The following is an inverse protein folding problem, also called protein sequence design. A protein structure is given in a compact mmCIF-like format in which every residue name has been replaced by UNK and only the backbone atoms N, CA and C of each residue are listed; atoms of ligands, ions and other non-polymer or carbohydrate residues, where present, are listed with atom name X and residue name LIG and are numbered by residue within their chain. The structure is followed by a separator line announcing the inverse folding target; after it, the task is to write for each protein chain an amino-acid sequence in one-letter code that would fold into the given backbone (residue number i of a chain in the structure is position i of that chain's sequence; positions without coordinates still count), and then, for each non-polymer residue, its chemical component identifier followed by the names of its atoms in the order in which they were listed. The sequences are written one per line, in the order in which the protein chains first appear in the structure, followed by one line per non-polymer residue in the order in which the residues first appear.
data_IF_619573811190
#
_entry.id   IF_619573811190
#
_cell.length_a   1.000
_cell.length_b   1.000
_cell.length_c   1.000
_cell.angle_alpha   90.00
_cell.angle_beta   90.00
_cell.angle_gamma   90.00
#
_symmetry.space_group_name_H-M   'P 1'
#
loop_
_entity.id
_entity.type
_entity.pdbx_description
1 polymer ?
#
# COMPACT_ATOMS: atom_id res chain seq x y z
N UNK A 1 21.16 -13.49 -5.38
CA UNK A 1 19.74 -13.99 -4.95
C UNK A 1 18.94 -13.01 -6.00
N UNK A 2 18.51 -13.79 -6.81
CA UNK A 2 17.00 -13.38 -7.61
C UNK A 2 15.68 -13.36 -6.64
N UNK A 3 15.00 -12.77 -6.47
CA UNK A 3 13.94 -12.89 -5.75
C UNK A 3 12.72 -13.62 -6.49
N UNK A 4 12.90 -14.96 -6.38
CA UNK A 4 11.54 -15.80 -6.75
C UNK A 4 9.96 -15.42 -6.60
N UNK A 5 9.96 -14.77 -5.44
CA UNK A 5 8.29 -14.02 -5.14
C UNK A 5 8.45 -12.63 -4.88
N UNK A 6 7.27 -12.42 -4.67
CA UNK A 6 6.98 -10.74 -3.86
C UNK A 6 7.10 -11.10 -2.29
N UNK A 7 7.03 -12.15 -1.76
CA UNK A 7 7.77 -12.35 -0.18
C UNK A 7 9.18 -12.36 -0.17
N UNK A 8 9.60 -12.77 -0.85
CA UNK A 8 11.30 -12.54 -1.20
C UNK A 8 11.78 -11.44 -1.04
N UNK A 9 10.75 -10.67 -1.96
CA UNK A 9 10.91 -9.39 -2.03
C UNK A 9 10.63 -8.20 -1.16
N UNK A 10 9.58 -8.36 -0.28
CA UNK A 10 9.16 -7.96 0.87
C UNK A 10 10.56 -8.63 2.32
N UNK A 11 10.79 -9.31 2.26
CA UNK A 11 11.82 -9.83 2.99
C UNK A 11 13.30 -9.41 2.27
N UNK A 12 13.65 -9.06 1.60
CA UNK A 12 14.82 -8.50 0.78
C UNK A 12 14.30 -6.91 1.34
N UNK A 13 13.56 -5.83 1.26
CA UNK A 13 12.70 -4.74 1.53
C UNK A 13 13.00 -4.20 3.12
N UNK A 14 12.22 -5.05 3.31
CA UNK A 14 12.24 -5.17 4.88
C UNK A 14 13.61 -5.06 5.34
N UNK A 15 14.45 -5.97 4.86
CA UNK A 15 15.99 -6.33 5.54
C UNK A 15 16.97 -4.98 5.07
N UNK A 16 16.93 -4.88 3.91
CA UNK A 16 17.86 -3.96 2.66
C UNK A 16 17.82 -2.02 3.51
N UNK A 17 16.25 -2.44 3.77
CA UNK A 17 16.19 -0.88 4.14
C UNK A 17 15.92 0.06 5.94
N UNK A 18 16.15 -1.30 6.31
CA UNK A 18 15.78 -0.90 8.07
C UNK A 18 14.34 -0.53 8.21
N UNK A 19 13.37 -1.06 7.68
CA UNK A 19 12.41 -0.58 7.19
C UNK A 19 11.22 -0.78 8.61
N UNK A 20 11.52 -1.89 9.50
CA UNK A 20 11.17 -1.92 11.22
C UNK A 20 10.73 -0.86 11.81
N UNK A 21 12.16 -0.43 11.78
CA UNK A 21 12.18 1.20 12.30
C UNK A 21 11.41 1.99 11.67
N UNK A 22 10.85 2.17 9.91
CA UNK A 22 9.75 3.26 9.46
C UNK A 22 8.70 3.00 10.01
N UNK A 23 8.02 1.46 9.79
CA UNK A 23 7.04 0.69 10.22
C UNK A 23 6.27 0.85 11.44
N UNK A 24 7.28 0.41 12.40
CA UNK A 24 7.54 0.57 13.67
C UNK A 24 7.04 2.48 14.18
N UNK A 25 8.01 3.50 13.53
CA UNK A 25 7.31 4.73 13.58
C UNK A 25 6.00 5.22 12.56
N UNK A 26 5.77 4.93 11.93
CA UNK A 26 4.74 4.82 11.01
C UNK A 26 2.93 4.40 12.19
N UNK A 27 3.29 3.13 12.50
CA UNK A 27 2.35 2.73 13.03
C UNK A 27 2.50 2.75 14.76
N UNK A 28 3.55 3.16 15.18
CA UNK A 28 3.78 2.87 17.13
C UNK A 28 3.77 4.52 17.33
N UNK A 29 4.61 5.31 16.31
CA UNK A 29 5.04 6.88 16.74
C UNK A 29 3.27 7.79 16.30
N UNK A 30 2.52 7.66 15.54
CA UNK A 30 1.57 7.33 14.98
C UNK A 30 0.52 6.96 16.19
N UNK A 31 0.74 6.53 17.24
CA UNK A 31 -0.13 5.84 18.48
C UNK A 31 -1.53 6.43 18.37
N UNK A 32 -2.44 5.47 18.76
CA UNK A 32 -3.92 5.84 18.51
C UNK A 32 -4.99 6.19 17.87
N UNK A 33 -4.07 7.02 17.12
CA UNK A 33 -4.93 7.86 15.95
C UNK A 33 -3.81 7.62 14.86
N UNK A 34 -3.64 6.95 13.83
CA UNK A 34 -2.48 6.72 12.77
C UNK A 34 -2.36 8.26 11.88
N UNK A 35 -2.28 9.22 12.22
CA UNK A 35 -3.01 10.26 11.35
C UNK A 35 -4.20 9.90 10.57
N UNK A 36 -4.79 9.02 10.95
CA UNK A 36 -5.83 8.17 10.15
C UNK A 36 -7.03 9.42 9.59
N UNK A 37 -7.25 10.32 10.43
CA UNK A 37 -8.39 10.86 10.20
C UNK A 37 -7.87 12.14 9.11
N UNK A 38 -5.95 12.54 9.31
CA UNK A 38 -5.80 14.06 8.40
C UNK A 38 -5.45 13.29 6.86
N UNK A 39 -5.19 11.91 7.11
CA UNK A 39 -4.93 10.94 5.48
C UNK A 39 -6.09 10.75 5.55
N UNK A 40 -7.25 10.09 5.81
CA UNK A 40 -8.93 10.63 5.34
C UNK A 40 -9.05 11.69 4.98
N UNK A 41 -9.00 12.88 5.54
CA UNK A 41 -9.14 13.87 4.91
C UNK A 41 -8.88 14.15 3.17
N UNK A 42 -7.32 14.01 3.56
CA UNK A 42 -6.39 14.09 1.96
C UNK A 42 -6.92 13.14 1.07
N UNK A 43 -7.50 11.89 1.71
CA UNK A 43 -7.77 10.79 0.61
C UNK A 43 -9.36 11.04 0.31
N UNK A 44 -10.11 11.59 0.87
CA UNK A 44 -11.58 11.63 0.58
C UNK A 44 -11.51 12.88 -0.28
N UNK A 45 -10.30 14.10 -0.59
CA UNK A 45 -10.30 14.50 -1.54
C UNK A 45 -9.91 13.90 -2.54
N UNK A 46 -9.04 13.23 -2.67
CA UNK A 46 -8.63 12.24 -3.79
C UNK A 46 -9.57 11.30 -4.01
N UNK A 47 -10.02 10.52 -3.22
CA UNK A 47 -11.37 9.56 -3.82
C UNK A 47 -12.52 10.00 -2.70
N UNK A 48 -13.34 10.67 -3.53
CA UNK A 48 -14.84 11.25 -3.08
C UNK A 48 -15.51 10.16 -2.75
N UNK A 49 -16.24 9.93 -1.79
CA UNK A 49 -17.01 9.13 -1.36
C UNK A 49 -16.68 7.72 -0.39
N UNK A 50 -14.96 7.62 -0.63
CA UNK A 50 -14.65 6.21 -0.23
C UNK A 50 -14.75 5.99 1.53
N UNK A 51 -14.65 7.24 2.05
CA UNK A 51 -14.21 6.94 3.23
C UNK A 51 -13.41 5.63 3.65
N UNK A 52 -11.95 5.69 3.45
CA UNK A 52 -11.31 4.99 2.88
C UNK A 52 -10.01 4.91 4.93
N UNK A 53 -10.32 3.25 5.07
CA UNK A 53 -9.42 2.75 6.29
C UNK A 53 -7.78 3.20 6.14
N UNK A 54 -7.56 3.44 7.00
CA UNK A 54 -5.57 3.28 7.10
C UNK A 54 -5.33 1.67 6.64
N UNK A 55 -4.39 1.77 6.34
CA UNK A 55 -2.78 0.17 6.04
C UNK A 55 -2.84 -0.36 7.22
N UNK A 56 -2.96 -1.54 7.51
CA UNK A 56 -2.48 -2.07 8.61
C UNK A 56 -0.81 -1.94 8.02
N UNK A 57 0.17 -2.21 9.05
CA UNK A 57 1.35 -2.48 9.06
C UNK A 57 1.99 -3.63 7.45
N UNK A 58 1.43 -4.74 7.68
CA UNK A 58 1.71 -5.72 6.73
C UNK A 58 0.95 -4.86 5.43
N UNK A 59 -0.06 -4.94 5.45
CA UNK A 59 -0.75 -4.43 4.18
C UNK A 59 0.19 -3.25 3.25
N UNK A 60 0.84 -2.01 4.20
CA UNK A 60 2.03 -1.07 3.95
C UNK A 60 3.15 -1.98 3.60
N UNK A 61 3.32 -3.22 3.91
CA UNK A 61 4.84 -3.87 3.65
C UNK A 61 4.84 -4.37 2.02
N UNK A 62 3.57 -4.96 2.36
CA UNK A 62 3.21 -5.66 1.35
C UNK A 62 3.09 -4.49 -0.04
N UNK A 63 2.65 -3.52 -0.17
CA UNK A 63 2.31 -2.09 -1.51
C UNK A 63 3.88 -1.70 -1.55
N UNK A 64 5.10 -1.22 -0.41
CA UNK A 64 6.10 -0.94 -0.70
C UNK A 64 6.89 -2.33 -1.40
N UNK A 65 6.79 -3.51 -1.04
CA UNK A 65 7.59 -4.58 -1.46
C UNK A 65 7.04 -4.54 -3.17
N UNK A 66 5.83 -4.52 -3.18
CA UNK A 66 5.06 -4.50 -4.69
C UNK A 66 5.38 -3.37 -5.55
N UNK A 67 5.50 -2.33 -4.78
CA UNK A 67 5.78 -0.78 -5.89
C UNK A 67 6.95 -0.69 -6.02
N UNK A 68 8.04 -1.14 -5.00
CA UNK A 68 9.77 -1.54 -5.43
C UNK A 68 10.20 -2.05 -6.33
N UNK A 69 9.32 -3.02 -6.82
CA UNK A 69 9.64 -3.63 -8.51
C UNK A 69 9.14 -2.74 -9.18
N UNK A 70 9.92 -2.66 -10.33
CA UNK A 70 9.43 -1.88 -11.43
C UNK A 70 9.31 -3.39 -12.50
N UNK A 71 7.76 -3.71 -12.09
CA UNK A 71 7.33 -4.61 -13.32
C UNK A 71 6.08 -3.86 -13.71
N UNK A 72 6.35 -4.51 -15.23
CA UNK A 72 4.98 -4.44 -16.22
C UNK A 72 3.42 -5.03 -15.76
N UNK A 73 3.50 -6.39 -15.12
CA UNK A 73 2.41 -7.50 -15.34
C UNK A 73 2.09 -7.31 -13.65
N UNK A 74 1.16 -7.78 -13.69
CA UNK A 74 0.65 -8.44 -12.52
C UNK A 74 -0.10 -9.55 -12.54
N UNK A 75 0.37 -10.52 -11.80
CA UNK A 75 0.11 -11.66 -11.85
C UNK A 75 -1.12 -12.16 -11.21
N UNK A 76 -1.72 -13.16 -10.80
CA UNK A 76 -2.94 -13.32 -10.26
C UNK A 76 -3.05 -13.47 -8.86
N UNK A 77 -2.04 -14.04 -8.32
CA UNK A 77 -1.67 -14.15 -6.68
C UNK A 77 -2.20 -12.30 -6.36
N UNK A 78 -0.76 -11.76 -7.22
CA UNK A 78 -0.96 -10.56 -7.12
C UNK A 78 -1.75 -9.69 -6.64
N UNK A 79 -2.89 -9.68 -8.21
CA UNK A 79 -3.83 -8.93 -8.08
C UNK A 79 -5.10 -9.21 -6.96
N UNK A 80 -5.15 -10.64 -6.37
CA UNK A 80 -5.93 -11.12 -5.15
C UNK A 80 -5.16 -10.39 -4.37
N UNK A 81 -4.01 -10.00 -3.93
CA UNK A 81 -3.55 -9.66 -2.47
C UNK A 81 -3.97 -7.83 -2.65
N UNK A 82 -3.69 -7.25 -3.75
CA UNK A 82 -4.16 -5.94 -3.78
C UNK A 82 -5.51 -5.48 -4.21
N UNK A 83 -6.38 -6.45 -4.33
CA UNK A 83 -7.61 -6.61 -4.15
C UNK A 83 -8.27 -6.41 -2.79
N UNK A 84 -7.91 -7.65 -1.89
CA UNK A 84 -7.82 -7.73 -0.86
C UNK A 84 -7.50 -6.47 -0.15
N UNK A 85 -6.63 -5.87 -0.20
CA UNK A 85 -6.02 -4.60 0.35
C UNK A 85 -7.21 -3.45 0.18
N UNK A 86 -7.43 -3.25 -1.40
CA UNK A 86 -8.21 -2.48 -1.43
C UNK A 86 -9.66 -2.49 -1.13
N UNK A 87 -10.33 -3.45 -1.16
CA UNK A 87 -11.45 -4.03 -0.48
C UNK A 87 -11.61 -3.71 0.59
N UNK A 88 -11.05 -3.98 1.77
CA UNK A 88 -10.84 -3.65 3.40
C UNK A 88 -10.99 -1.71 3.39
N UNK A 89 -9.60 -1.41 2.78
CA UNK A 89 -9.28 0.19 2.78
C UNK A 89 -10.58 0.84 1.92
N UNK A 90 -11.44 0.35 1.05
CA UNK A 90 -11.81 1.37 0.22
C UNK A 90 -13.70 0.86 0.69
N UNK A 91 -13.73 -0.29 1.40
CA UNK A 91 -15.09 -1.02 1.79
C UNK A 91 -15.82 -1.38 0.98
N UNK A 92 -14.87 -1.67 -0.47
CA UNK A 92 -15.39 -2.29 -1.57
C UNK A 92 -15.56 -3.77 -1.66
N UNK A 93 -16.59 -4.31 -2.63
CA UNK A 93 -16.12 -6.20 -3.26
C UNK A 93 -15.79 -5.62 -4.87
N UNK A 94 -14.73 -5.43 -4.86
CA UNK A 94 -14.18 -5.88 -6.35
C UNK A 94 -13.34 -7.15 -6.16
N UNK A 95 -13.39 -7.95 -7.57
CA UNK A 95 -13.40 -9.24 -8.01
C UNK A 95 -12.03 -9.09 -8.92
N UNK A 96 -11.15 -9.76 -9.10
CA UNK A 96 -10.22 -10.33 -9.95
C UNK A 96 -10.74 -10.01 -11.37
N UNK A 97 -10.13 -10.04 -12.23
CA UNK A 97 -10.61 -9.18 -14.07
C UNK A 97 -9.02 -9.43 -14.52
N UNK A 98 -9.65 -10.02 -15.57
CA UNK A 98 -8.38 -10.28 -16.90
C UNK A 98 -8.33 -8.79 -17.53
N UNK A 99 -9.46 -7.99 -17.09
CA UNK A 99 -9.26 -6.84 -18.49
C UNK A 99 -8.08 -5.79 -17.71
N UNK A 100 -7.10 -5.53 -18.73
CA UNK A 100 -5.71 -4.83 -18.20
C UNK A 100 -6.46 -3.31 -18.03
N UNK A 101 -7.27 -2.86 -18.56
CA UNK A 101 -7.36 -1.09 -18.18
C UNK A 101 -7.78 -1.29 -16.53
N UNK A 102 -8.99 -2.15 -16.22
CA UNK A 102 -9.13 -2.81 -15.37
C UNK A 102 -8.17 -2.73 -13.77
N UNK A 103 -7.64 -4.06 -14.25
CA UNK A 103 -6.27 -4.22 -13.39
C UNK A 103 -5.48 -3.17 -13.01
N UNK A 104 -5.10 -1.87 -13.61
CA UNK A 104 -4.49 -0.93 -14.37
C UNK A 104 -4.65 0.64 -13.26
N UNK A 105 -6.28 0.54 -13.00
CA UNK A 105 -7.33 1.33 -12.35
C UNK A 105 -6.92 0.99 -10.82
N UNK A 106 -7.09 -0.67 -10.65
CA UNK A 106 -6.72 -1.21 -9.32
C UNK A 106 -4.86 -0.62 -9.13
N UNK A 107 -4.25 -0.95 -9.92
CA UNK A 107 -2.67 -0.22 -9.24
C UNK A 107 -2.53 0.75 -8.96
N UNK A 108 -3.10 1.74 -9.88
CA UNK A 108 -3.20 2.84 -10.11
C UNK A 108 -3.41 4.21 -8.29
N UNK A 109 -4.80 3.34 -8.32
CA UNK A 109 -5.45 3.57 -6.96
C UNK A 109 -4.42 2.96 -5.97
N UNK A 110 -4.29 2.14 -5.73
CA UNK A 110 -3.17 1.66 -4.62
C UNK A 110 -1.87 1.94 -4.49
N UNK A 111 -1.34 2.95 -6.02
CA UNK A 111 -0.36 3.65 -5.77
C UNK A 111 -0.28 5.15 -5.27
N UNK A 112 -1.85 5.28 -5.45
CA UNK A 112 -1.84 6.81 -4.82
C UNK A 112 -1.81 6.84 -3.37
N UNK A 113 -2.92 5.34 -2.94
CA UNK A 113 -2.82 5.38 -2.09
C UNK A 113 -1.16 5.23 -1.17
N UNK A 114 -0.70 4.03 -1.68
CA UNK A 114 1.01 4.32 -0.95
C UNK A 114 1.64 5.81 -0.79
N UNK A 115 1.71 6.09 -2.17
CA UNK A 115 2.51 7.80 -2.06
C UNK A 115 2.15 8.65 -0.87
N UNK A 116 1.06 8.71 -0.37
CA UNK A 116 0.21 9.00 0.95
C UNK A 116 1.11 8.96 2.56
N UNK A 117 1.22 7.72 2.25
CA UNK A 117 2.55 7.17 3.29
C UNK A 117 3.57 7.72 3.48
N UNK A 118 3.79 7.16 1.96
CA UNK A 118 5.45 7.52 1.69
C UNK A 118 5.80 9.23 2.33
N UNK A 119 4.84 10.02 1.70
CA UNK A 119 4.99 11.31 1.36
C UNK A 119 4.62 11.63 3.06
N UNK A 120 3.85 11.35 4.03
CA UNK A 120 3.98 11.51 5.57
C UNK A 120 5.37 10.74 6.01
N UNK A 121 5.80 9.55 6.23
CA UNK A 121 7.06 9.42 6.35
C UNK A 121 8.54 10.31 5.73
N UNK A 122 8.36 10.61 4.76
CA UNK A 122 9.79 11.71 4.35
C UNK A 122 9.46 13.15 4.91
N UNK A 123 7.74 13.92 5.08
CA UNK A 123 8.11 14.97 5.76
C UNK A 123 8.42 15.35 6.84
N UNK A 124 8.51 13.97 8.10
CA UNK A 124 8.86 13.94 9.36
C UNK A 124 9.94 13.10 9.45
N UNK A 125 10.63 13.10 8.13
CA UNK A 125 12.04 12.69 8.67
C UNK A 125 13.26 13.65 8.22
N UNK A 126 12.58 14.99 8.30
CA UNK A 126 13.26 16.26 8.19
C UNK A 126 12.95 17.13 9.81
#
# INVERSE_FOLDING_TARGET
MKSKGLGDSIEKVTKATGIKKATDWIFDKLGKDCGCDARKEKLNKMFPYKDPECLTEEEYMYLKGFFSINKNVVNSPEQKELLKIHNRVFKTNRKTSSCGSCVKGLVDTMKRLYNEYEYERESKSN
#
